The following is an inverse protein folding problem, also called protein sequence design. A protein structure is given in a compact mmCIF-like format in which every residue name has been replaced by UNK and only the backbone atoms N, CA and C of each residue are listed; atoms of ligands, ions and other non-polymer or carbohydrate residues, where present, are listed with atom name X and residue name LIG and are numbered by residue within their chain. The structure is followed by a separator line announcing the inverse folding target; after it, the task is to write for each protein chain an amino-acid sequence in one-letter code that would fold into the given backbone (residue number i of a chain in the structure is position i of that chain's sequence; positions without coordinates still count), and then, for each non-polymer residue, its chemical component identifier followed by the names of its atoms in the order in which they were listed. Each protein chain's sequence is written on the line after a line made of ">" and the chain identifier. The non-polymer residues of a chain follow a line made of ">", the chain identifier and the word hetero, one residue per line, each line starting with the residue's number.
data_IF_341420752607
#
_entry.id   IF_341420752607
#
_cell.length_a   1.000
_cell.length_b   1.000
_cell.length_c   1.000
_cell.angle_alpha   90.00
_cell.angle_beta   90.00
_cell.angle_gamma   90.00
#
_symmetry.space_group_name_H-M   'P 1'
#
loop_
_entity.id
_entity.type
_entity.pdbx_description
1 polymer ?
#
# COMPACT_ATOMS: atom_id res chain seq x y z
N UNK A 1 -51.92 62.55 37.41
CA UNK A 1 -52.05 61.43 37.26
C UNK A 1 -51.98 61.16 36.17
N UNK A 2 -50.51 60.65 35.26
CA UNK A 2 -50.04 60.10 33.91
C UNK A 2 -49.41 58.52 34.68
N UNK A 3 -50.59 57.74 34.11
CA UNK A 3 -50.03 56.09 34.11
C UNK A 3 -49.14 55.69 33.79
N UNK A 4 -48.10 55.20 34.28
CA UNK A 4 -46.74 54.59 34.11
C UNK A 4 -47.53 53.16 33.48
N UNK A 5 -47.64 53.35 31.69
CA UNK A 5 -47.23 52.25 31.17
C UNK A 5 -45.93 50.99 31.46
N UNK A 6 -45.94 50.86 32.60
CA UNK A 6 -44.52 49.63 32.49
C UNK A 6 -44.43 48.35 31.51
N UNK A 7 -43.89 48.80 30.38
CA UNK A 7 -43.56 47.34 29.86
C UNK A 7 -43.91 45.96 30.79
N UNK A 8 -44.47 44.95 30.01
CA UNK A 8 -44.45 43.64 30.75
C UNK A 8 -42.59 43.22 30.53
N UNK A 9 -42.20 42.86 31.77
CA UNK A 9 -40.51 42.17 31.75
C UNK A 9 -40.54 40.71 31.06
N UNK A 10 -39.99 40.22 30.78
CA UNK A 10 -39.47 39.53 29.96
C UNK A 10 -40.38 37.75 30.51
N UNK A 11 -39.67 37.81 31.65
CA UNK A 11 -40.16 36.75 32.30
C UNK A 11 -42.32 36.65 32.62
N UNK A 12 -42.65 37.79 32.45
CA UNK A 12 -44.22 38.18 32.23
C UNK A 12 -44.60 37.52 31.09
N UNK A 13 -43.78 38.10 29.75
CA UNK A 13 -44.12 37.28 28.44
C UNK A 13 -44.01 36.41 27.89
N UNK A 14 -43.04 35.58 28.72
CA UNK A 14 -42.86 33.82 28.69
C UNK A 14 -42.54 33.15 30.22
N UNK A 15 -43.61 33.48 31.04
CA UNK A 15 -43.80 32.59 32.05
C UNK A 15 -43.08 31.26 32.02
N UNK A 16 -43.61 30.79 31.14
CA UNK A 16 -43.11 29.57 31.19
C UNK A 16 -41.80 28.64 30.47
N UNK A 17 -40.81 29.59 29.53
CA UNK A 17 -39.65 29.67 28.82
C UNK A 17 -39.81 29.16 27.67
N UNK A 18 -40.90 28.77 26.83
CA UNK A 18 -41.42 28.52 25.13
C UNK A 18 -41.41 28.92 24.61
N UNK A 19 -40.96 30.09 24.43
CA UNK A 19 -40.72 31.30 23.28
C UNK A 19 -39.14 30.73 23.44
N UNK A 20 -38.26 31.04 24.60
CA UNK A 20 -36.97 30.34 24.52
C UNK A 20 -36.64 29.40 23.99
N UNK A 21 -37.04 28.12 24.31
CA UNK A 21 -36.95 26.80 24.55
C UNK A 21 -37.54 26.67 22.72
N UNK A 22 -38.35 27.40 22.35
CA UNK A 22 -38.49 26.94 20.06
C UNK A 22 -36.86 27.72 19.72
N UNK A 23 -36.27 28.83 20.11
CA UNK A 23 -35.42 29.34 19.79
C UNK A 23 -34.23 28.76 19.82
N UNK A 24 -34.13 28.11 21.30
CA UNK A 24 -32.69 26.98 21.22
C UNK A 24 -33.16 25.89 20.61
N UNK A 25 -34.32 25.32 20.36
CA UNK A 25 -34.35 24.30 19.32
C UNK A 25 -34.04 24.56 18.35
N UNK A 26 -34.47 25.59 17.71
CA UNK A 26 -34.26 26.14 16.27
C UNK A 26 -32.57 26.10 16.08
N UNK A 27 -32.26 27.03 16.91
CA UNK A 27 -30.17 26.95 16.89
C UNK A 27 -29.84 25.43 16.54
N UNK A 28 -30.24 24.32 17.88
CA UNK A 28 -29.95 23.26 17.70
C UNK A 28 -29.88 22.55 16.03
N UNK A 29 -30.98 22.63 16.04
CA UNK A 29 -31.65 22.09 14.54
C UNK A 29 -30.43 22.77 13.33
N UNK A 30 -29.54 24.27 13.26
CA UNK A 30 -29.64 24.45 12.69
C UNK A 30 -28.21 24.25 12.97
N UNK A 31 -27.60 24.32 14.09
CA UNK A 31 -26.15 23.57 14.32
C UNK A 31 -25.90 21.61 13.63
N UNK A 32 -26.90 21.52 14.40
CA UNK A 32 -26.73 19.70 13.74
C UNK A 32 -26.53 20.19 12.10
N UNK A 33 -27.38 20.88 11.21
CA UNK A 33 -27.94 20.70 9.77
C UNK A 33 -26.16 21.16 9.58
N UNK A 34 -25.69 21.87 9.93
CA UNK A 34 -24.35 22.75 9.40
C UNK A 34 -23.21 21.45 9.68
N UNK A 35 -22.88 20.87 10.75
CA UNK A 35 -22.77 19.88 10.88
C UNK A 35 -22.56 18.96 9.92
N UNK A 36 -23.90 18.53 9.97
CA UNK A 36 -23.95 17.20 8.96
C UNK A 36 -23.26 17.78 7.46
N UNK A 37 -23.73 18.73 7.39
CA UNK A 37 -23.03 19.24 5.94
C UNK A 37 -21.45 19.41 5.75
N UNK A 38 -20.98 19.90 6.74
CA UNK A 38 -19.39 19.85 7.17
C UNK A 38 -18.96 18.63 6.82
N UNK A 39 -19.41 17.24 7.64
CA UNK A 39 -19.30 16.06 7.64
C UNK A 39 -19.55 14.97 5.71
N UNK A 40 -20.62 15.56 5.57
CA UNK A 40 -20.76 15.23 4.02
C UNK A 40 -19.59 15.87 3.00
N UNK A 41 -19.30 17.39 3.27
CA UNK A 41 -18.30 18.14 2.18
C UNK A 41 -17.33 17.20 2.08
N UNK A 42 -16.66 16.55 3.40
CA UNK A 42 -15.23 16.18 3.54
C UNK A 42 -15.56 14.87 2.85
N UNK A 43 -16.69 13.76 2.87
CA UNK A 43 -16.70 12.84 2.71
C UNK A 43 -16.29 12.99 0.99
N UNK A 44 -16.82 13.41 0.69
CA UNK A 44 -16.84 14.09 -0.91
C UNK A 44 -15.79 14.36 -1.49
N UNK A 45 -14.97 15.25 -0.47
CA UNK A 45 -12.74 15.21 -0.66
C UNK A 45 -12.72 14.32 -0.86
N UNK A 46 -12.75 13.36 0.51
CA UNK A 46 -11.86 12.06 0.59
C UNK A 46 -12.34 10.90 -0.95
N UNK A 47 -13.39 11.16 -1.24
CA UNK A 47 -13.93 9.79 -2.05
C UNK A 47 -13.17 10.53 -3.46
N UNK A 48 -13.43 11.94 -3.53
CA UNK A 48 -12.83 12.08 -4.93
C UNK A 48 -11.15 12.15 -4.45
N UNK A 49 -10.62 12.34 -3.97
CA UNK A 49 -9.36 12.20 -3.82
C UNK A 49 -8.57 11.23 -3.71
N UNK A 50 -9.53 9.85 -3.06
CA UNK A 50 -9.26 8.16 -3.69
C UNK A 50 -8.95 7.95 -4.79
N UNK A 51 -10.39 8.34 -5.58
CA UNK A 51 -10.66 8.02 -6.76
C UNK A 51 -9.27 8.31 -7.58
N UNK A 52 -8.90 9.97 -7.65
CA UNK A 52 -7.80 10.70 -8.33
C UNK A 52 -7.05 9.74 -8.15
N UNK A 53 -6.23 9.14 -6.44
CA UNK A 53 -5.11 8.34 -6.53
C UNK A 53 -5.57 6.88 -7.30
N UNK A 54 -6.46 6.67 -7.88
CA UNK A 54 -6.36 5.08 -8.39
C UNK A 54 -6.54 5.60 -9.43
N UNK A 55 -7.28 6.47 -9.95
CA UNK A 55 -7.00 6.75 -11.74
C UNK A 55 -5.85 7.24 -12.13
N UNK A 56 -5.05 8.29 -11.12
CA UNK A 56 -3.89 8.83 -11.74
C UNK A 56 -2.41 7.86 -11.46
N UNK A 57 -2.99 6.00 -11.60
CA UNK A 57 -2.39 4.53 -11.64
C UNK A 57 -1.25 4.84 -10.19
N UNK A 58 -1.24 6.02 -8.89
CA UNK A 58 -0.44 5.54 -8.16
C UNK A 58 -0.11 3.35 -8.08
N UNK A 59 -1.00 3.10 -8.06
CA UNK A 59 -0.78 1.64 -7.68
C UNK A 59 -0.63 0.88 -8.74
N UNK A 60 -0.96 1.14 -10.84
CA UNK A 60 -0.48 0.76 -11.59
C UNK A 60 0.97 0.92 -11.49
N UNK A 61 1.83 2.02 -11.35
CA UNK A 61 2.81 2.11 -11.38
C UNK A 61 3.85 1.75 -10.60
N UNK A 62 3.32 1.51 -9.17
CA UNK A 62 3.90 0.45 -8.18
C UNK A 62 3.68 -1.14 -8.48
N UNK A 63 2.95 -1.30 -8.83
CA UNK A 63 2.75 -3.09 -9.40
C UNK A 63 3.67 -3.21 -10.42
N UNK A 64 3.52 -2.31 -11.43
CA UNK A 64 4.38 -2.14 -13.03
C UNK A 64 5.72 -2.48 -12.72
N UNK A 65 6.45 -1.76 -11.63
CA UNK A 65 7.83 -1.34 -10.89
C UNK A 65 7.94 -2.76 -10.11
N UNK A 66 7.40 -3.14 -9.65
CA UNK A 66 7.19 -4.48 -8.62
C UNK A 66 7.84 -5.91 -10.00
N UNK A 67 6.91 -6.11 -10.45
CA UNK A 67 6.41 -6.88 -11.87
C UNK A 67 8.05 -6.60 -12.25
N UNK A 68 8.08 -5.74 -12.34
CA UNK A 68 9.69 -5.58 -13.26
C UNK A 68 11.09 -5.92 -13.00
N UNK A 69 10.94 -5.16 -11.26
CA UNK A 69 12.26 -6.19 -10.53
C UNK A 69 11.81 -7.12 -10.53
N UNK A 70 10.85 -7.73 -10.18
CA UNK A 70 10.78 -9.15 -10.13
C UNK A 70 11.37 -10.27 -11.24
N UNK A 71 10.86 -9.59 -12.38
CA UNK A 71 11.69 -10.15 -13.45
C UNK A 71 12.90 -9.94 -13.75
N UNK A 72 13.75 -9.24 -13.30
CA UNK A 72 14.78 -9.38 -13.12
C UNK A 72 15.49 -10.21 -11.90
N UNK A 73 15.26 -10.15 -10.91
CA UNK A 73 15.70 -11.52 -9.99
C UNK A 73 15.47 -12.64 -10.97
N UNK A 74 14.00 -13.06 -11.63
CA UNK A 74 14.06 -14.08 -11.95
C UNK A 74 14.99 -14.71 -12.98
N UNK A 75 15.39 -13.42 -13.57
CA UNK A 75 16.74 -13.39 -14.44
C UNK A 75 18.27 -14.12 -14.41
N UNK A 76 18.69 -13.35 -12.51
CA UNK A 76 19.23 -13.36 -12.63
C UNK A 76 19.58 -15.15 -11.45
N UNK A 77 18.61 -15.65 -11.71
CA UNK A 77 18.12 -16.93 -10.89
C UNK A 77 18.37 -17.53 -12.16
N UNK A 78 17.74 -17.95 -13.31
CA UNK A 78 18.43 -18.24 -15.02
C UNK A 78 19.65 -18.39 -15.30
N UNK A 79 20.55 -17.30 -14.82
CA UNK A 79 22.19 -16.93 -14.84
C UNK A 79 22.73 -17.77 -13.53
N UNK A 80 22.04 -17.95 -12.83
CA UNK A 80 22.67 -18.91 -11.72
C UNK A 80 22.99 -20.17 -11.91
N UNK A 81 21.66 -20.67 -12.12
CA UNK A 81 21.23 -22.01 -12.95
C UNK A 81 21.98 -22.91 -14.28
N UNK A 82 22.59 -21.64 -14.67
CA UNK A 82 23.32 -22.14 -15.89
C UNK A 82 24.67 -22.15 -15.45
N UNK A 83 25.30 -21.13 -14.20
CA UNK A 83 26.25 -21.18 -13.72
C UNK A 83 26.71 -22.75 -12.89
N UNK A 84 25.38 -23.20 -12.43
CA UNK A 84 25.57 -24.82 -11.98
C UNK A 84 25.57 -25.77 -12.62
N UNK A 85 24.80 -25.83 -14.07
CA UNK A 85 24.68 -26.57 -15.29
C UNK A 85 26.46 -26.51 -15.68
N UNK A 86 27.38 -25.32 -16.12
CA UNK A 86 28.74 -24.99 -16.20
C UNK A 86 29.82 -26.04 -15.07
N UNK A 87 28.83 -26.13 -13.88
CA UNK A 87 29.60 -26.60 -12.46
C UNK A 87 29.88 -28.28 -12.98
N UNK A 88 28.86 -28.54 -12.94
CA UNK A 88 28.01 -30.10 -13.14
C UNK A 88 28.73 -31.02 -14.60
N UNK A 89 29.60 -29.90 -15.69
CA UNK A 89 30.24 -30.42 -16.71
C UNK A 89 31.50 -30.54 -16.25
N UNK A 90 32.02 -29.61 -15.14
CA UNK A 90 33.63 -29.44 -15.04
C UNK A 90 33.83 -30.78 -14.24
N UNK A 91 32.84 -30.97 -13.29
CA UNK A 91 32.74 -32.32 -12.34
C UNK A 91 33.14 -33.83 -13.81
N UNK A 92 31.66 -33.83 -14.47
CA UNK A 92 32.06 -34.99 -15.66
C UNK A 92 33.40 -34.75 -15.84
N UNK A 93 34.00 -33.71 -16.44
CA UNK A 93 35.20 -33.89 -17.26
C UNK A 93 36.32 -34.14 -15.91
N UNK A 94 36.64 -34.11 -14.94
CA UNK A 94 37.20 -34.17 -13.74
C UNK A 94 36.70 -35.90 -13.46
N UNK A 95 35.58 -36.24 -13.43
CA UNK A 95 35.52 -37.65 -13.26
C UNK A 95 36.43 -38.67 -14.71
N UNK A 96 36.05 -37.85 -15.58
CA UNK A 96 36.98 -38.30 -16.70
C UNK A 96 38.52 -38.64 -16.53
N UNK A 97 39.19 -37.74 -15.99
CA UNK A 97 40.68 -37.15 -16.06
C UNK A 97 41.27 -38.63 -15.91
N UNK A 98 41.01 -38.74 -14.32
CA UNK A 98 41.09 -39.60 -13.09
C UNK A 98 41.75 -41.40 -14.00
N UNK A 99 41.12 -41.89 -14.42
CA UNK A 99 40.93 -43.05 -15.01
C UNK A 99 41.86 -42.73 -16.69
N UNK A 100 41.55 -41.57 -17.05
CA UNK A 100 42.37 -41.97 -18.71
C UNK A 100 44.41 -41.13 -18.27
N UNK A 101 44.34 -40.39 -16.67
CA UNK A 101 45.78 -40.53 -16.52
C UNK A 101 46.27 -42.11 -15.95
N UNK A 102 45.36 -42.68 -14.95
CA UNK A 102 45.90 -43.99 -14.69
C UNK A 102 45.98 -44.91 -15.69
N UNK A 103 45.20 -44.66 -16.85
CA UNK A 103 45.88 -45.69 -18.33
C UNK A 103 46.74 -45.19 -18.32
N UNK A 104 47.14 -44.00 -18.90
CA UNK A 104 48.75 -43.63 -19.31
C UNK A 104 49.74 -43.87 -18.03
N UNK A 105 49.79 -43.74 -16.83
CA UNK A 105 50.56 -44.08 -15.90
C UNK A 105 50.61 -45.85 -16.37
N UNK A 106 49.38 -46.51 -16.67
CA UNK A 106 49.74 -48.34 -16.75
C UNK A 106 50.51 -48.07 -17.99
N UNK A 107 50.32 -47.91 -19.39
CA UNK A 107 50.88 -47.66 -20.43
C UNK A 107 52.29 -47.25 -19.88
N UNK A 108 52.72 -46.32 -19.40
CA UNK A 108 54.16 -46.40 -19.96
C UNK A 108 54.93 -47.16 -18.81
N UNK A 109 54.44 -47.50 -17.24
CA UNK A 109 55.24 -48.80 -16.85
C UNK A 109 55.06 -49.75 -17.72
N UNK A 110 54.18 -50.36 -18.92
CA UNK A 110 54.50 -51.56 -19.49
C UNK A 110 55.60 -51.04 -20.09
N UNK A 111 55.53 -49.82 -21.01
CA UNK A 111 56.53 -49.62 -21.79
C UNK A 111 57.96 -49.60 -21.14
N UNK A 112 58.42 -49.29 -19.98
CA UNK A 112 59.37 -49.30 -19.08
C UNK A 112 60.11 -51.01 -18.82
N UNK A 113 59.19 -51.58 -18.82
CA UNK A 113 59.51 -52.92 -18.27
C UNK A 113 60.08 -53.86 -19.58
N UNK A 114 59.70 -53.36 -20.92
CA UNK A 114 59.97 -53.79 -22.07
C UNK A 114 61.78 -53.49 -22.37
#
# INVERSE_FOLDING_TARGET
>A
MASEDTEPTQEQRDPFGIDRLCVDYDYLLYKIHDYVSSIQLRTIEICEQQNRLIEQGIIEQVIDKNVNELKKVLAKCDDLEAHFDMLDQLDGIVESFEPRLQKVIADHRDLSKR
#
